data_IF_749807176813
#
_entry.id   IF_749807176813
#
_cell.length_a   1.000
_cell.length_b   1.000
_cell.length_c   1.000
_cell.angle_alpha   90.00
_cell.angle_beta   90.00
_cell.angle_gamma   90.00
#
_symmetry.space_group_name_H-M   'P 1'
#
loop_
_entity.id
_entity.type
_entity.pdbx_description
1 polymer ?
#
# COMPACT_ATOMS: atom_id res chain seq x y z
N UNK A 1 -18.15 1.87 -3.41
CA UNK A 1 -18.67 1.08 -2.97
C UNK A 1 -19.12 0.73 -1.83
N UNK A 2 -18.03 1.04 -0.67
CA UNK A 2 -18.90 0.48 0.35
C UNK A 2 -18.77 1.82 1.45
N UNK A 3 -19.90 2.76 0.56
CA UNK A 3 -20.03 4.11 1.22
C UNK A 3 -19.26 4.94 2.08
N UNK A 4 -18.15 4.11 2.01
CA UNK A 4 -16.87 5.44 3.11
C UNK A 4 -16.63 6.72 2.36
N UNK A 5 -16.72 7.72 3.19
CA UNK A 5 -16.08 8.45 2.50
C UNK A 5 -14.34 8.77 1.90
N UNK A 6 -14.47 9.81 1.22
CA UNK A 6 -12.87 10.20 0.48
C UNK A 6 -11.86 11.14 1.81
N UNK A 7 -10.68 10.47 2.14
CA UNK A 7 -10.20 9.60 1.47
C UNK A 7 -10.40 8.23 2.02
N UNK A 8 -10.44 7.13 1.59
CA UNK A 8 -10.99 5.82 2.06
C UNK A 8 -9.79 5.18 2.65
N UNK A 9 -8.97 5.16 2.31
CA UNK A 9 -7.49 4.45 3.20
C UNK A 9 -7.40 4.79 4.35
N UNK A 10 -7.46 5.68 5.29
CA UNK A 10 -7.35 5.53 6.65
C UNK A 10 -8.55 4.68 7.24
N UNK A 11 -9.63 4.58 6.34
CA UNK A 11 -11.26 4.32 7.18
C UNK A 11 -11.17 2.61 7.19
N UNK A 12 -10.67 2.22 5.62
CA UNK A 12 -10.26 0.72 5.56
C UNK A 12 -9.56 0.37 6.80
N UNK A 13 -8.22 0.82 6.92
CA UNK A 13 -7.67 0.64 7.90
C UNK A 13 -8.50 0.56 8.86
N UNK A 14 -8.91 1.52 9.53
CA UNK A 14 -9.70 1.72 11.23
C UNK A 14 -10.87 0.25 10.95
N UNK A 15 -11.62 -0.01 10.02
CA UNK A 15 -12.18 -1.02 9.97
C UNK A 15 -11.47 -2.49 9.80
N UNK A 16 -10.54 -2.37 9.18
CA UNK A 16 -9.62 -3.70 8.95
C UNK A 16 -9.39 -4.14 10.32
N UNK A 17 -8.93 -3.61 11.26
CA UNK A 17 -8.40 -3.80 13.34
C UNK A 17 -9.40 -4.59 13.79
N UNK A 18 -10.82 -4.31 12.92
CA UNK A 18 -11.81 -5.03 13.57
C UNK A 18 -12.62 -6.09 13.61
N UNK A 19 -12.18 -6.66 11.83
CA UNK A 19 -12.71 -7.61 11.09
C UNK A 19 -11.55 -8.48 11.03
N UNK A 20 -12.31 -9.81 10.14
CA UNK A 20 -11.75 -11.07 9.85
C UNK A 20 -10.76 -10.88 8.87
N UNK A 21 -9.85 -10.73 8.32
CA UNK A 21 -8.89 -10.51 7.17
C UNK A 21 -9.41 -12.37 6.81
N UNK A 22 -9.27 -12.89 6.82
CA UNK A 22 -9.93 -14.45 5.94
C UNK A 22 -11.63 -14.54 5.92
N UNK A 23 -12.49 -13.57 6.55
CA UNK A 23 -14.02 -13.26 6.29
C UNK A 23 -13.79 -14.21 4.55
N UNK A 24 -13.72 -13.17 3.84
CA UNK A 24 -13.53 -13.03 2.28
C UNK A 24 -12.62 -13.07 1.81
N UNK A 25 -12.50 -13.92 0.69
CA UNK A 25 -11.03 -14.22 -0.04
C UNK A 25 -11.64 -13.54 -1.44
N UNK A 26 -10.66 -12.74 -2.16
CA UNK A 26 -10.58 -12.33 -3.33
C UNK A 26 -9.06 -12.25 -4.00
N UNK A 27 -9.49 -12.63 -5.34
CA UNK A 27 -8.66 -13.53 -6.78
C UNK A 27 -7.33 -12.40 -6.38
N UNK A 28 -5.79 -12.66 -6.52
CA UNK A 28 -4.89 -12.09 -6.81
C UNK A 28 -4.50 -11.81 -8.20
N UNK A 29 -4.34 -10.95 -8.95
CA UNK A 29 -4.26 -10.65 -10.35
C UNK A 29 -2.63 -11.05 -10.63
N UNK A 30 -2.79 -11.71 -11.79
CA UNK A 30 -1.61 -12.52 -12.56
C UNK A 30 -0.55 -11.18 -13.10
N UNK A 31 0.14 -10.39 -12.64
CA UNK A 31 0.85 -9.36 -13.81
C UNK A 31 2.33 -10.39 -13.45
N UNK A 32 2.77 -10.39 -14.63
CA UNK A 32 4.21 -10.89 -15.22
C UNK A 32 5.38 -9.89 -14.47
N UNK A 33 6.54 -10.41 -13.85
CA UNK A 33 7.63 -9.48 -13.26
C UNK A 33 7.16 -8.82 -11.86
N UNK A 34 7.65 -7.58 -11.55
CA UNK A 34 7.71 -7.15 -10.82
C UNK A 34 5.98 -5.79 -10.82
N UNK A 35 5.41 -5.75 -11.77
CA UNK A 35 4.27 -4.37 -12.36
C UNK A 35 3.06 -5.38 -10.86
N UNK A 36 2.44 -4.03 -10.72
CA UNK A 36 1.25 -4.52 -10.29
C UNK A 36 -0.47 -3.96 -11.16
N UNK A 37 -1.62 -4.96 -10.36
CA UNK A 37 -2.81 -4.54 -10.85
C UNK A 37 -3.30 -4.64 -9.43
N UNK A 38 -4.14 -3.55 -9.54
CA UNK A 38 -5.42 -3.40 -8.57
C UNK A 38 -6.86 -3.15 -9.09
N UNK A 39 -7.04 -2.66 -10.12
CA UNK A 39 -7.89 -2.76 -10.92
C UNK A 39 -9.13 -3.78 -11.02
N UNK A 40 -8.73 -5.32 -11.54
CA UNK A 40 -9.78 -6.32 -11.16
C UNK A 40 -9.68 -6.37 -9.83
N UNK A 41 -9.25 -5.97 -8.57
CA UNK A 41 -9.30 -6.48 -7.60
C UNK A 41 -10.51 -5.75 -7.01
N UNK A 42 -10.51 -4.17 -7.53
CA UNK A 42 -11.43 -3.21 -7.42
C UNK A 42 -12.79 -3.57 -8.35
N UNK A 43 -12.95 -4.00 -9.11
CA UNK A 43 -13.94 -4.79 -9.36
C UNK A 43 -14.91 -5.44 -9.15
N UNK A 44 -13.72 -6.97 -8.66
CA UNK A 44 -13.89 -8.05 -7.60
C UNK A 44 -14.75 -7.93 -6.32
N UNK A 45 -13.88 -6.47 -5.65
CA UNK A 45 -15.12 -6.41 -4.41
C UNK A 45 -16.08 -5.32 -4.87
N UNK A 46 -16.11 -4.92 -6.19
CA UNK A 46 -17.70 -3.94 -6.21
C UNK A 46 -18.44 -5.20 -6.89
N UNK A 47 -18.29 -6.13 -7.25
CA UNK A 47 -19.28 -7.14 -7.79
C UNK A 47 -19.65 -8.09 -6.52
N UNK A 48 -18.71 -8.47 -5.53
CA UNK A 48 -19.06 -9.09 -4.34
C UNK A 48 -20.05 -7.94 -3.58
N UNK A 49 -19.77 -7.04 -3.55
CA UNK A 49 -20.53 -6.26 -2.27
C UNK A 49 -22.05 -6.29 -2.90
N UNK A 50 -22.22 -6.13 -4.84
CA UNK A 50 -23.93 -5.97 -5.27
C UNK A 50 -24.10 -6.82 -4.82
N UNK A 51 -23.67 -7.92 -5.08
CA UNK A 51 -24.70 -9.41 -5.07
C UNK A 51 -25.10 -9.62 -3.36
N UNK A 52 -23.93 -9.57 -2.43
CA UNK A 52 -24.36 -9.85 -0.97
C UNK A 52 -25.48 -8.63 -1.04
N UNK A 53 -25.80 -7.58 -1.54
CA UNK A 53 -26.35 -6.39 -0.90
C UNK A 53 -27.98 -6.35 -1.85
N UNK A 54 -28.15 -7.47 -2.99
CA UNK A 54 -28.83 -7.82 -3.29
C UNK A 54 -29.88 -8.68 -2.49
N UNK A 55 -29.34 -9.33 -1.62
CA UNK A 55 -29.50 -10.44 -0.94
C UNK A 55 -30.08 -10.25 0.52
N UNK A 56 -29.06 -8.87 1.12
CA UNK A 56 -29.11 -8.40 2.44
C UNK A 56 -29.01 -7.06 2.02
N UNK A 57 -29.75 -6.24 1.81
CA UNK A 57 -29.61 -4.26 2.08
C UNK A 57 -29.02 -4.06 2.85
N UNK A 58 -28.87 -4.33 4.20
CA UNK A 58 -28.18 -4.37 5.24
C UNK A 58 -26.75 -4.86 5.10
N UNK A 59 -26.44 -5.34 4.59
CA UNK A 59 -24.70 -6.41 4.08
C UNK A 59 -23.98 -5.62 4.50
N UNK A 60 -23.45 -4.36 3.88
CA UNK A 60 -22.41 -3.47 4.00
C UNK A 60 -21.80 -3.11 5.41
N UNK A 61 -23.10 -2.60 5.85
CA UNK A 61 -22.93 -2.14 7.21
C UNK A 61 -22.85 -2.93 8.57
N UNK A 62 -23.66 -4.82 8.56
CA UNK A 62 -22.98 -6.28 9.25
C UNK A 62 -22.06 -6.24 9.12
N UNK A 63 -21.39 -6.23 7.47
CA UNK A 63 -19.88 -7.24 7.41
C UNK A 63 -18.84 -5.77 7.07
N UNK A 64 -18.91 -4.97 7.44
CA UNK A 64 -17.81 -3.67 7.05
C UNK A 64 -16.29 -3.96 7.44
N UNK A 65 -16.44 -4.52 8.87
CA UNK A 65 -15.09 -4.73 9.85
C UNK A 65 -14.59 -5.09 8.47
N UNK A 66 -15.45 -6.88 8.16
CA UNK A 66 -15.00 -7.76 7.61
C UNK A 66 -14.65 -7.89 6.50
N UNK A 67 -15.52 -7.09 5.59
CA UNK A 67 -14.94 -6.13 3.98
C UNK A 67 -13.62 -5.99 3.83
N UNK A 68 -13.27 -4.92 4.90
CA UNK A 68 -12.16 -4.29 5.15
C UNK A 68 -10.91 -5.22 5.38
N UNK A 69 -11.01 -5.83 6.42
CA UNK A 69 -10.15 -6.39 6.43
C UNK A 69 -9.49 -7.66 5.54
N UNK A 70 -10.52 -8.20 5.04
CA UNK A 70 -10.11 -8.88 3.40
C UNK A 70 -9.65 -8.13 2.41
N UNK A 71 -10.41 -7.05 2.30
CA UNK A 71 -9.57 -6.04 1.11
C UNK A 71 -8.10 -5.75 1.32
N UNK A 72 -7.78 -5.01 2.63
CA UNK A 72 -6.41 -5.11 3.25
C UNK A 72 -5.81 -6.18 2.92
N UNK A 73 -6.05 -7.55 3.22
CA UNK A 73 -5.46 -8.43 3.19
C UNK A 73 -4.60 -8.81 2.50
N UNK A 74 -5.63 -8.98 1.28
CA UNK A 74 -5.69 -9.07 -0.09
C UNK A 74 -4.60 -8.19 -0.77
N UNK A 75 -4.77 -7.15 -0.41
CA UNK A 75 -3.81 -6.01 -0.98
C UNK A 75 -1.89 -6.29 -0.65
N UNK A 76 -2.28 -6.53 1.09
CA UNK A 76 -0.95 -6.60 1.67
C UNK A 76 -0.31 -8.03 0.94
N UNK A 77 -0.74 -8.97 0.93
CA UNK A 77 -0.62 -10.26 0.30
C UNK A 77 -0.15 -9.83 -1.26
N UNK A 78 -0.59 -8.94 -2.34
CA UNK A 78 0.04 -8.46 -3.21
C UNK A 78 1.28 -8.24 -3.01
N UNK A 79 1.42 -6.53 -2.72
CA UNK A 79 1.90 -5.72 -2.18
C UNK A 79 3.67 -7.20 -1.85
N UNK A 80 3.60 -7.94 -0.51
CA UNK A 80 4.37 -8.88 -0.34
C UNK A 80 5.07 -10.00 -1.10
N UNK A 81 3.98 -10.51 -1.89
CA UNK A 81 4.55 -10.99 -3.22
C UNK A 81 5.28 -11.15 -4.06
N UNK A 82 5.18 -9.35 -4.39
CA UNK A 82 5.79 -8.86 -5.44
C UNK A 82 7.16 -8.25 -4.90
N UNK A 83 6.58 -7.67 -3.52
CA UNK A 83 8.87 -7.28 -2.41
C UNK A 83 9.62 -8.74 -2.01
N UNK A 84 9.21 -10.09 -2.00
CA UNK A 84 9.36 -11.31 -2.16
C UNK A 84 10.54 -11.67 -3.01
N UNK A 85 9.29 -11.66 -4.71
CA UNK A 85 10.19 -11.83 -6.04
C UNK A 85 11.06 -10.88 -6.15
N UNK A 86 11.19 -9.58 -6.07
CA UNK A 86 12.03 -8.40 -6.19
C UNK A 86 13.09 -8.69 -5.55
N UNK A 87 13.42 -8.78 -3.61
CA UNK A 87 14.34 -9.61 -3.03
C UNK A 87 15.15 -10.75 -3.72
N UNK A 88 14.19 -11.16 -4.08
CA UNK A 88 14.97 -12.63 -4.51
C UNK A 88 15.61 -12.70 -6.15
N UNK A 89 14.88 -11.87 -6.92
CA UNK A 89 15.73 -11.30 -8.10
C UNK A 89 16.88 -10.21 -8.19
N UNK A 90 17.22 -9.73 -7.23
CA UNK A 90 18.00 -8.72 -6.80
C UNK A 90 19.37 -9.05 -5.85
N UNK A 91 18.80 -9.94 -4.99
CA UNK A 91 19.90 -10.62 -3.89
C UNK A 91 19.97 -9.55 -2.68
N UNK A 92 18.92 -8.01 -2.67
CA UNK A 92 18.79 -7.28 -1.55
C UNK A 92 18.26 -7.94 -0.32
N UNK A 93 19.12 -7.53 0.85
CA UNK A 93 18.88 -8.14 2.50
C UNK A 93 17.47 -6.83 2.81
N UNK A 94 18.23 -5.73 2.57
CA UNK A 94 17.32 -4.24 3.04
C UNK A 94 16.28 -3.94 1.97
N UNK A 95 15.09 -3.68 2.84
CA UNK A 95 13.70 -2.81 2.53
C UNK A 95 13.42 -1.93 2.81
N UNK A 96 12.84 -0.83 2.17
CA UNK A 96 12.11 0.42 2.72
C UNK A 96 10.68 0.46 2.09
N UNK A 97 10.11 1.07 2.89
CA UNK A 97 8.58 1.64 2.23
C UNK A 97 8.34 2.87 2.40
N UNK A 98 7.89 3.69 1.39
CA UNK A 98 7.23 5.12 1.89
C UNK A 98 5.85 5.27 0.88
N UNK A 99 5.78 6.73 0.79
CA UNK A 99 4.45 6.95 -0.12
C UNK A 99 3.11 6.71 1.34
N UNK A 100 2.50 7.87 1.04
CA UNK A 100 1.14 7.72 2.24
C UNK A 100 0.48 6.83 2.14
N UNK A 101 0.47 4.81 1.71
CA UNK A 101 -0.36 3.95 1.70
C UNK A 101 1.12 3.47 3.26
N UNK A 102 2.08 3.54 2.68
CA UNK A 102 3.15 2.98 4.07
C UNK A 102 2.86 3.53 5.40
N UNK A 103 1.55 4.08 5.63
CA UNK A 103 0.72 4.64 6.74
C UNK A 103 0.26 3.14 7.34
N UNK A 104 -0.62 2.25 6.18
CA UNK A 104 -1.94 1.43 6.42
C UNK A 104 -0.85 0.63 7.77
N UNK A 105 -1.56 0.17 8.73
CA UNK A 105 -1.04 -0.86 9.87
C UNK A 105 -1.31 -1.76 9.06
N UNK A 106 -1.57 -2.84 8.08
CA UNK A 106 -1.56 -4.31 7.65
C UNK A 106 0.19 -4.22 6.81
N UNK A 107 0.50 -3.20 5.92
CA UNK A 107 1.54 -2.83 5.36
C UNK A 107 2.59 -3.27 6.48
N UNK A 108 2.62 -2.36 7.42
CA UNK A 108 3.47 -1.99 8.37
C UNK A 108 3.72 -3.09 9.42
N UNK A 109 2.97 -4.29 9.90
CA UNK A 109 2.44 -5.35 10.38
C UNK A 109 3.41 -6.45 9.35
N UNK A 110 3.10 -6.20 8.10
CA UNK A 110 3.98 -7.11 7.66
C UNK A 110 4.97 -6.56 6.95
N UNK A 111 5.96 -5.67 7.02
CA UNK A 111 7.03 -5.09 6.82
C UNK A 111 7.58 -5.61 8.51
N UNK A 112 7.38 -5.66 9.35
CA UNK A 112 7.68 -6.07 10.50
C UNK A 112 7.93 -7.44 10.97
N UNK A 113 6.67 -8.19 10.50
CA UNK A 113 6.61 -9.77 10.51
C UNK A 113 7.91 -10.61 9.42
N UNK A 114 8.19 -9.57 7.91
CA UNK A 114 8.94 -10.13 6.89
C UNK A 114 10.89 -10.09 7.76
N UNK A 115 10.58 -8.95 8.98
CA UNK A 115 11.76 -8.66 9.71
C UNK A 115 12.38 -10.11 10.53
N UNK A 116 11.31 -10.71 10.99
CA UNK A 116 11.50 -12.16 11.89
C UNK A 116 11.47 -13.34 10.98
N UNK A 117 10.69 -13.13 9.98
CA UNK A 117 10.18 -14.70 9.50
C UNK A 117 10.71 -14.59 7.51
N UNK A 118 11.65 -13.63 7.14
CA UNK A 118 12.25 -13.50 6.19
C UNK A 118 14.18 -12.59 6.38
N UNK A 119 14.12 -12.18 7.37
CA UNK A 119 16.04 -12.32 7.90
C UNK A 119 15.48 -10.93 6.79
N UNK A 120 15.01 -10.10 6.75
CA UNK A 120 14.70 -8.77 6.39
C UNK A 120 15.27 -7.44 7.06
N UNK A 121 16.26 -6.73 6.84
CA UNK A 121 16.37 -5.56 7.48
C UNK A 121 15.25 -4.43 6.89
N UNK A 122 14.41 -4.41 7.78
CA UNK A 122 13.30 -3.25 7.20
C UNK A 122 13.45 -2.14 7.74
N UNK A 123 12.95 -0.98 6.84
CA UNK A 123 12.91 0.32 7.12
C UNK A 123 11.39 0.91 7.26
N UNK A 124 10.84 1.20 8.36
CA UNK A 124 9.40 2.05 8.18
C UNK A 124 9.63 3.40 8.40
N UNK A 125 9.27 4.31 7.80
CA UNK A 125 9.32 5.99 8.66
C UNK A 125 8.17 5.93 9.78
N UNK A 126 8.61 7.24 9.88
CA UNK A 126 7.42 7.72 11.25
C UNK A 126 6.05 8.36 10.04
N UNK A 127 5.12 7.86 10.61
CA UNK A 127 3.89 8.55 10.13
C UNK A 127 3.62 9.85 9.42
N UNK A 128 4.50 10.78 9.96
CA UNK A 128 4.89 11.88 9.59
C UNK A 128 5.59 12.40 8.25
N UNK A 129 6.54 11.43 8.51
CA UNK A 129 7.28 11.20 6.93
C UNK A 129 6.85 10.30 5.82
N UNK A 130 5.88 9.78 5.96
CA UNK A 130 5.19 8.74 5.23
C UNK A 130 4.54 9.76 3.98
N UNK A 131 3.44 10.29 4.35
CA UNK A 131 2.35 11.42 3.42
C UNK A 131 3.90 12.64 3.02
N UNK A 132 3.29 13.25 1.84
CA UNK A 132 4.13 14.08 1.30
C UNK A 132 4.49 15.42 2.22
N UNK A 133 5.69 15.76 2.22
CA UNK A 133 6.02 16.57 3.32
C UNK A 133 7.35 17.34 2.96
N UNK A 134 7.86 18.71 3.22
CA UNK A 134 8.82 19.25 3.01
C UNK A 134 10.44 18.88 3.34
N UNK A 135 10.14 18.09 4.56
CA UNK A 135 11.17 17.32 5.19
C UNK A 135 11.75 16.44 4.27
N UNK A 136 11.41 15.56 3.61
CA UNK A 136 11.35 14.73 2.76
C UNK A 136 12.54 15.21 1.23
N UNK A 137 11.43 16.62 0.92
CA UNK A 137 12.72 17.64 0.05
C UNK A 137 13.82 18.04 0.41
N UNK A 138 13.89 18.50 1.73
CA UNK A 138 15.06 18.98 2.61
C UNK A 138 16.12 17.71 2.78
N UNK A 139 15.67 16.77 3.35
CA UNK A 139 16.68 15.67 3.17
C UNK A 139 17.57 15.13 1.26
N UNK A 140 16.86 15.20 0.52
CA UNK A 140 17.02 14.90 -0.63
C UNK A 140 17.95 15.99 -1.04
N UNK A 141 17.28 16.91 -1.05
CA UNK A 141 18.44 18.29 -1.46
C UNK A 141 20.23 18.68 -0.51
N UNK A 142 19.63 18.02 0.71
CA UNK A 142 21.24 17.87 1.60
C UNK A 142 22.13 16.60 0.76
N UNK A 143 21.45 15.51 0.87
CA UNK A 143 22.03 14.43 -0.38
C UNK A 143 22.52 14.73 -1.28
N UNK A 144 21.92 15.67 -2.39
CA UNK A 144 21.91 16.15 -3.70
C UNK A 144 23.44 16.86 -3.67
N UNK A 145 23.00 18.01 -2.40
CA UNK A 145 24.11 18.88 -2.45
C UNK A 145 25.56 18.13 -2.05
N UNK A 146 25.35 17.63 -1.01
CA UNK A 146 26.72 16.61 -1.09
C UNK A 146 27.35 15.87 -2.33
N UNK A 147 26.57 14.98 -3.11
CA UNK A 147 27.12 14.88 -3.87
C UNK A 147 27.60 15.70 -5.40
N UNK A 148 27.15 17.07 -4.98
CA UNK A 148 27.30 18.45 -5.82
C UNK A 148 26.50 18.27 -7.43
N UNK A 149 25.15 17.75 -7.03
CA UNK A 149 24.24 17.50 -7.85
C UNK A 149 23.35 18.97 -7.75
N UNK A 150 23.92 20.19 -8.40
CA UNK A 150 23.32 21.45 -8.51
C UNK A 150 22.43 21.66 -9.33
N UNK A 151 20.92 22.00 -9.62
CA UNK A 151 20.10 22.58 -10.27
C UNK A 151 20.68 24.06 -10.83
N UNK A 152 20.25 24.56 -12.00
CA UNK A 152 20.38 25.71 -13.01
C UNK A 152 18.90 26.49 -12.53
N UNK A 153 19.28 27.84 -12.45
CA UNK A 153 18.19 28.87 -12.17
C UNK A 153 16.95 28.74 -12.78
N UNK A 154 17.60 28.34 -14.78
CA UNK A 154 16.34 28.74 -15.65
C UNK A 154 15.62 26.93 -15.51
N UNK A 155 15.90 26.49 -14.44
CA UNK A 155 14.74 25.01 -14.66
C UNK A 155 13.25 25.11 -14.23
N UNK A 156 12.64 24.84 -14.65
CA UNK A 156 11.14 25.00 -14.63
C UNK A 156 10.61 23.50 -14.15
N UNK A 157 9.45 23.58 -13.48
CA UNK A 157 8.45 22.45 -12.71
C UNK A 157 8.03 21.42 -14.13
N UNK A 158 8.13 20.21 -13.96
CA UNK A 158 7.68 19.42 -14.95
C UNK A 158 6.76 18.50 -14.12
N UNK A 159 5.64 17.99 -14.92
CA UNK A 159 4.68 17.56 -14.46
C UNK A 159 4.77 15.42 -14.64
N UNK A 160 5.64 15.99 -15.26
CA UNK A 160 6.06 14.34 -15.77
C UNK A 160 7.75 13.87 -14.95
N UNK A 161 8.63 14.26 -14.50
CA UNK A 161 10.33 13.50 -14.62
C UNK A 161 10.19 12.32 -14.91
N UNK A 162 11.23 11.87 -15.82
CA UNK A 162 11.76 10.94 -16.15
C UNK A 162 13.34 10.67 -15.74
N UNK A 163 12.92 9.66 -14.80
CA UNK A 163 14.43 9.03 -14.13
C UNK A 163 15.55 7.89 -14.87
#
# INVERSE_FOLDING_TARGET
ILGLPYPGGPLIDKHATMGNPKAYSFTKPKVPGLDFSFSGLKTAILYFVRKNTEIDPDFIHSNISDICASVQHTIVEILMDKMKLAVVQTGISQVAIGGGVSANSGIRKAMTDARGNLGWKTFIPKFEYTTDNAAMIGITAYFKYLEKDFTKLGETSKARIEF
#
